data_IF_660202305382
#
_entry.id   IF_660202305382
#
_cell.length_a   1.000
_cell.length_b   1.000
_cell.length_c   1.000
_cell.angle_alpha   90.00
_cell.angle_beta   90.00
_cell.angle_gamma   90.00
#
_symmetry.space_group_name_H-M   'P 1'
#
loop_
_entity.id
_entity.type
_entity.pdbx_description
1 polymer ?
#
# COMPACT_ATOMS: atom_id res chain seq x y z
N UNK A 1 15.28 -21.85 13.44
CA UNK A 1 13.98 -21.37 12.43
C UNK A 1 13.73 -20.20 11.85
N UNK A 2 13.63 -20.31 10.64
CA UNK A 2 12.76 -18.88 10.05
C UNK A 2 11.76 -18.97 9.23
N UNK A 3 10.65 -17.59 9.81
CA UNK A 3 9.39 -17.37 9.18
C UNK A 3 9.61 -15.78 9.00
N UNK A 4 8.64 -15.93 7.68
CA UNK A 4 8.52 -14.24 7.53
C UNK A 4 6.89 -14.22 6.94
N UNK A 5 6.67 -12.76 7.06
CA UNK A 5 5.27 -12.45 6.76
C UNK A 5 5.60 -12.39 5.16
N UNK A 6 4.82 -13.45 4.33
CA UNK A 6 5.00 -13.62 3.03
C UNK A 6 4.18 -12.43 2.46
N UNK A 7 2.58 -12.37 2.39
CA UNK A 7 1.33 -11.68 1.63
C UNK A 7 0.69 -11.07 2.78
N UNK A 8 0.22 -10.12 2.27
CA UNK A 8 -1.20 -9.03 3.54
C UNK A 8 -2.45 -9.21 2.68
N UNK A 9 -3.60 -9.37 2.56
CA UNK A 9 -4.31 -9.35 1.70
C UNK A 9 -4.89 -7.93 1.81
N UNK A 10 -5.39 -7.19 0.56
CA UNK A 10 -5.92 -5.65 0.78
C UNK A 10 -7.37 -5.61 -0.38
N UNK A 11 -7.97 -5.57 0.07
CA UNK A 11 -9.56 -6.12 -1.14
C UNK A 11 -9.58 -4.58 -1.83
N UNK A 12 -9.70 -4.88 -3.06
CA UNK A 12 -10.11 -3.82 -3.99
C UNK A 12 -10.94 -4.05 -4.88
N UNK A 13 -11.98 -3.01 -5.34
CA UNK A 13 -13.10 -3.72 -6.23
C UNK A 13 -12.97 -3.91 -7.77
N UNK A 14 -11.90 -3.80 -7.91
CA UNK A 14 -11.66 -4.45 -9.22
C UNK A 14 -9.25 -4.64 -8.97
N UNK A 15 -9.16 -5.35 -9.95
CA UNK A 15 -8.07 -5.83 -10.09
C UNK A 15 -7.21 -4.87 -10.64
N UNK A 16 -7.53 -4.53 -11.88
CA UNK A 16 -7.05 -3.53 -12.56
C UNK A 16 -6.81 -2.44 -12.13
N UNK A 17 -7.78 -1.95 -11.51
CA UNK A 17 -8.04 -0.66 -10.49
C UNK A 17 -6.86 -0.54 -9.87
N UNK A 18 -6.41 -1.86 -8.80
CA UNK A 18 -6.02 -1.86 -7.75
C UNK A 18 -4.17 -1.66 -8.71
N UNK A 19 -4.01 -2.74 -9.49
CA UNK A 19 -2.55 -2.19 -9.79
C UNK A 19 -2.54 -1.12 -10.96
N UNK A 20 -3.70 -0.13 -10.68
CA UNK A 20 -3.44 1.10 -11.49
C UNK A 20 -2.41 2.12 -10.58
N UNK A 21 -3.55 1.79 -9.25
CA UNK A 21 -3.08 2.74 -8.40
C UNK A 21 -1.96 2.17 -7.53
N UNK A 22 -1.47 0.85 -7.47
CA UNK A 22 -0.32 0.95 -6.25
C UNK A 22 0.82 0.47 -7.48
N UNK A 23 0.60 -0.05 -9.09
CA UNK A 23 2.19 0.03 -9.61
C UNK A 23 2.33 0.98 -10.04
N UNK A 24 0.61 1.58 -10.59
CA UNK A 24 1.40 2.85 -11.82
C UNK A 24 1.37 4.24 -10.95
N UNK A 25 0.83 4.30 -9.92
CA UNK A 25 0.76 5.78 -9.20
C UNK A 25 2.14 5.40 -7.78
N UNK A 26 1.98 4.29 -6.85
CA UNK A 26 2.95 4.50 -5.73
C UNK A 26 4.72 3.36 -6.24
N UNK A 27 4.37 2.91 -7.72
CA UNK A 27 5.57 2.41 -8.44
C UNK A 27 5.90 1.71 -8.12
N UNK A 28 5.25 0.43 -7.18
CA UNK A 28 5.35 -0.72 -6.63
C UNK A 28 5.41 -1.43 -8.12
N UNK A 29 6.18 -2.89 -7.69
CA UNK A 29 6.42 -3.88 -8.76
C UNK A 29 5.34 -4.51 -8.77
N UNK A 30 4.49 -5.16 -10.21
CA UNK A 30 3.82 -6.22 -10.23
C UNK A 30 4.16 -7.70 -10.15
N UNK A 31 4.54 -8.08 -8.78
CA UNK A 31 4.91 -9.25 -8.63
C UNK A 31 4.70 -10.63 -9.28
N UNK A 32 3.50 -10.66 -9.70
CA UNK A 32 2.59 -11.70 -10.25
C UNK A 32 1.09 -11.24 -10.98
N UNK A 33 0.61 -11.62 -11.76
CA UNK A 33 -0.44 -11.64 -12.49
C UNK A 33 -1.19 -13.21 -12.87
N UNK A 34 -1.90 -13.49 -12.23
CA UNK A 34 -1.88 -15.24 -12.95
C UNK A 34 -3.16 -15.29 -12.55
N UNK A 35 -3.93 -15.71 -13.85
CA UNK A 35 -5.66 -15.67 -14.11
C UNK A 35 -5.82 -16.99 -13.40
N UNK A 36 -6.49 -17.23 -12.48
CA UNK A 36 -7.11 -18.48 -11.68
C UNK A 36 -7.88 -19.35 -11.62
N UNK A 37 -8.89 -18.46 -12.49
CA UNK A 37 -10.51 -18.42 -13.10
C UNK A 37 -10.98 -17.49 -13.81
N UNK A 38 -12.39 -17.29 -14.47
CA UNK A 38 -13.29 -16.59 -15.29
C UNK A 38 -13.05 -15.34 -14.28
N UNK A 39 -13.14 -15.74 -12.76
CA UNK A 39 -13.74 -14.49 -12.07
C UNK A 39 -12.51 -13.65 -11.37
N UNK A 40 -11.16 -14.76 -11.03
CA UNK A 40 -10.31 -14.58 -10.10
C UNK A 40 -9.02 -14.21 -10.64
N UNK A 41 -8.08 -14.03 -10.30
CA UNK A 41 -6.35 -13.58 -11.03
C UNK A 41 -5.98 -13.67 -9.06
N UNK A 42 -4.48 -13.76 -9.01
CA UNK A 42 -3.66 -13.76 -7.81
C UNK A 42 -2.67 -12.76 -8.54
N UNK A 43 -2.97 -11.74 -7.68
CA UNK A 43 -2.27 -10.53 -8.06
C UNK A 43 -1.31 -10.38 -6.97
N UNK A 44 -0.30 -9.83 -6.93
CA UNK A 44 0.87 -9.45 -5.95
C UNK A 44 1.55 -8.37 -6.27
N UNK A 45 2.02 -7.20 -5.46
CA UNK A 45 2.22 -5.90 -5.71
C UNK A 45 3.65 -6.15 -4.21
N UNK A 46 4.64 -4.98 -4.47
CA UNK A 46 5.30 -4.94 -3.45
C UNK A 46 6.37 -3.89 -4.06
N UNK A 47 6.60 -3.31 -2.51
CA UNK A 47 7.77 -1.99 -3.51
C UNK A 47 8.92 -2.69 -4.09
N UNK A 48 10.02 -2.39 -4.51
CA UNK A 48 11.05 -3.07 -5.16
C UNK A 48 11.89 -3.38 -3.98
N UNK A 49 12.36 -4.68 -3.86
CA UNK A 49 13.34 -5.80 -3.26
C UNK A 49 12.33 -5.84 -1.51
N UNK A 50 10.96 -5.65 -1.33
CA UNK A 50 10.41 -5.69 -0.65
C UNK A 50 10.21 -7.49 -0.10
N UNK A 51 10.60 -7.71 0.67
CA UNK A 51 10.05 -9.53 1.20
C UNK A 51 8.72 -9.66 1.19
N UNK A 52 7.80 -8.56 2.18
CA UNK A 52 6.37 -9.08 1.97
C UNK A 52 6.13 -8.26 1.26
N UNK A 53 4.71 -8.92 0.81
CA UNK A 53 4.10 -8.01 -0.94
C UNK A 53 2.64 -8.14 0.01
N UNK A 54 1.75 -7.14 -0.73
CA UNK A 54 0.61 -7.10 -0.45
C UNK A 54 0.12 -8.03 -1.73
N UNK A 55 -1.48 -8.52 -1.69
CA UNK A 55 -2.13 -9.41 -2.52
C UNK A 55 -3.28 -8.83 -2.60
N UNK A 56 -3.72 -8.15 -4.21
CA UNK A 56 -4.53 -7.18 -4.32
C UNK A 56 -5.73 -8.74 -4.30
N UNK A 57 -6.89 -8.35 -3.79
CA UNK A 57 -8.19 -9.60 -3.57
C UNK A 57 -9.52 -8.30 -4.24
N UNK A 58 -9.91 -9.03 -5.45
CA UNK A 58 -11.14 -8.82 -5.82
C UNK A 58 -12.38 -9.12 -4.72
N UNK A 59 -13.10 -7.87 -3.69
CA UNK A 59 -13.87 -7.99 -3.06
C UNK A 59 -15.13 -9.06 -3.99
N UNK A 60 -15.47 -9.78 -2.74
CA UNK A 60 -16.16 -10.98 -3.37
C UNK A 60 -17.40 -10.72 -2.35
N UNK A 61 -18.82 -10.43 -2.58
CA UNK A 61 -19.82 -10.34 -2.01
C UNK A 61 -20.03 -9.28 -0.63
N UNK A 62 -20.79 -9.03 -0.01
CA UNK A 62 -21.44 -7.44 0.62
C UNK A 62 -20.10 -7.47 1.74
N UNK A 63 -19.75 -8.41 2.65
CA UNK A 63 -19.10 -8.16 3.30
C UNK A 63 -17.58 -7.51 2.65
N UNK A 64 -16.90 -8.22 1.81
CA UNK A 64 -16.09 -7.90 1.14
C UNK A 64 -15.95 -6.82 0.31
N UNK A 65 -17.38 -6.44 0.00
CA UNK A 65 -17.46 -4.84 -0.21
C UNK A 65 -17.45 -3.95 0.23
N UNK A 66 -17.81 -3.86 1.32
CA UNK A 66 -17.75 -2.91 2.47
C UNK A 66 -16.62 -3.36 3.23
N UNK A 67 -15.72 -3.82 3.21
CA UNK A 67 -14.47 -3.44 3.65
C UNK A 67 -13.62 -2.99 2.77
N UNK A 68 -13.82 -2.65 1.53
CA UNK A 68 -12.94 -1.83 0.33
C UNK A 68 -13.15 -0.33 1.26
N UNK A 69 -11.49 0.17 1.57
CA UNK A 69 -11.21 1.11 1.93
C UNK A 69 -11.38 1.58 3.10
N UNK A 70 -12.09 0.21 3.72
CA UNK A 70 -12.12 -0.02 5.14
C UNK A 70 -11.76 -0.73 6.12
N UNK A 71 -10.69 -1.42 5.75
CA UNK A 71 -9.92 -3.05 6.31
C UNK A 71 -9.68 -2.35 7.74
N UNK A 72 -8.86 -1.43 7.74
CA UNK A 72 -8.65 -1.50 9.27
C UNK A 72 -9.92 -0.56 10.32
N UNK A 73 -10.76 -0.12 9.83
CA UNK A 73 -11.82 0.60 10.32
C UNK A 73 -11.47 2.09 10.90
N UNK A 74 -10.86 2.54 9.72
CA UNK A 74 -10.13 4.01 9.71
C UNK A 74 -9.13 4.28 10.33
N UNK A 75 -8.18 3.49 10.56
CA UNK A 75 -6.79 3.57 11.13
C UNK A 75 -5.91 3.62 9.92
N UNK A 76 -4.90 4.36 10.19
CA UNK A 76 -3.67 4.05 9.22
C UNK A 76 -3.35 2.29 9.46
N UNK A 77 -3.12 1.84 8.11
CA UNK A 77 -3.14 0.07 8.00
C UNK A 77 -1.95 -0.48 7.51
N UNK A 78 -1.56 0.77 6.55
CA UNK A 78 -0.09 0.08 5.75
C UNK A 78 1.04 1.62 6.15
N UNK A 79 2.42 1.11 6.20
CA UNK A 79 3.45 2.05 6.51
C UNK A 79 4.41 1.52 5.99
N UNK A 80 4.80 2.45 4.76
CA UNK A 80 5.52 2.69 3.70
C UNK A 80 6.89 3.00 3.98
N UNK A 81 7.84 2.95 4.49
CA UNK A 81 8.74 3.03 4.54
C UNK A 81 9.76 3.54 3.54
N UNK A 82 10.76 4.25 3.80
CA UNK A 82 11.41 5.13 2.25
C UNK A 82 12.84 5.79 2.40
N UNK A 83 13.54 5.72 2.45
CA UNK A 83 15.32 6.15 2.50
C UNK A 83 15.01 7.58 1.94
N UNK A 84 13.99 8.20 1.13
CA UNK A 84 14.15 9.48 0.57
C UNK A 84 12.44 10.61 0.58
N UNK A 85 12.26 10.92 1.52
CA UNK A 85 10.81 11.55 2.05
C UNK A 85 10.47 12.45 0.88
N UNK A 86 11.25 12.83 0.69
CA UNK A 86 10.74 14.32 -0.73
C UNK A 86 11.17 14.06 -1.88
N UNK A 87 11.71 12.90 -2.68
CA UNK A 87 11.31 12.41 -3.79
C UNK A 87 10.80 11.66 -3.86
N UNK A 88 10.00 10.85 -2.93
CA UNK A 88 8.88 9.70 -2.94
C UNK A 88 7.83 11.11 -2.89
N UNK A 89 7.51 11.58 -1.96
CA UNK A 89 6.69 12.78 -1.44
C UNK A 89 5.88 13.55 -2.88
N UNK A 90 7.55 14.21 -3.72
CA UNK A 90 6.95 14.51 -4.60
C UNK A 90 6.15 13.89 -5.79
N UNK A 91 6.56 12.66 -6.02
CA UNK A 91 6.74 11.69 -7.37
C UNK A 91 5.67 11.55 -6.92
N UNK A 92 4.75 10.94 -6.25
CA UNK A 92 3.22 10.70 -5.32
C UNK A 92 2.50 11.90 -5.74
N UNK A 93 2.77 12.64 -5.47
CA UNK A 93 1.63 13.82 -5.54
C UNK A 93 1.67 14.17 -7.04
N UNK A 94 2.70 14.11 -7.72
CA UNK A 94 2.62 14.50 -9.33
C UNK A 94 2.04 13.38 -9.84
N UNK A 95 2.20 11.64 -9.57
CA UNK A 95 1.41 10.92 -10.03
C UNK A 95 0.05 10.99 -9.34
N UNK A 96 -0.48 12.13 -8.43
CA UNK A 96 -2.07 12.41 -8.26
C UNK A 96 -2.59 11.66 -7.08
N UNK A 97 -1.89 10.84 -6.09
CA UNK A 97 -1.85 10.53 -5.13
C UNK A 97 -2.49 11.30 -3.95
N UNK A 98 -3.78 10.63 -2.96
CA UNK A 98 -4.32 11.78 -2.42
C UNK A 98 -3.68 12.01 -1.34
N UNK A 99 -2.82 13.08 -0.39
CA UNK A 99 -2.28 13.17 0.95
C UNK A 99 -3.22 13.41 2.11
N UNK A 100 -3.59 13.29 3.23
CA UNK A 100 -4.59 13.69 4.03
C UNK A 100 -4.18 14.92 4.56
N UNK A 101 -2.85 15.19 5.02
CA UNK A 101 -2.25 16.22 5.45
C UNK A 101 -0.64 16.16 5.16
N UNK A 102 -0.31 17.91 5.23
CA UNK A 102 1.01 18.14 5.21
C UNK A 102 2.10 17.38 5.74
N UNK A 103 3.11 17.14 4.70
CA UNK A 103 4.22 16.51 5.88
C UNK A 103 4.65 16.82 7.12
N UNK A 104 5.07 15.74 8.24
CA UNK A 104 5.21 16.29 9.61
C UNK A 104 6.44 15.97 9.65
N UNK A 105 7.08 16.50 10.52
CA UNK A 105 8.92 15.78 10.63
C UNK A 105 8.67 15.73 12.79
N UNK A 106 8.50 15.09 12.58
CA UNK A 106 8.18 14.27 14.00
C UNK A 106 10.27 13.69 14.72
N UNK A 107 10.03 13.50 15.96
CA UNK A 107 11.61 13.04 16.20
C UNK A 107 11.98 11.67 15.82
N UNK A 108 10.74 10.94 15.37
CA UNK A 108 10.77 9.05 14.53
C UNK A 108 11.28 9.44 12.88
N UNK A 109 10.86 10.52 12.30
CA UNK A 109 11.14 10.95 10.82
C UNK A 109 10.15 11.70 10.57
N UNK A 110 10.31 11.82 8.86
CA UNK A 110 9.67 12.30 8.46
C UNK A 110 8.30 11.79 8.03
N UNK A 111 6.99 12.07 8.05
CA UNK A 111 5.54 11.60 8.14
C UNK A 111 4.63 12.26 6.53
N UNK A 112 4.10 11.90 6.08
CA UNK A 112 2.55 11.85 5.55
C UNK A 112 1.54 10.99 5.85
N UNK A 113 0.11 11.33 5.95
CA UNK A 113 -0.70 10.50 5.69
C UNK A 113 -1.61 10.22 4.17
N UNK A 114 -1.41 9.01 3.43
CA UNK A 114 -1.98 9.06 2.30
C UNK A 114 -3.10 8.10 2.06
N UNK A 115 -4.14 8.18 1.08
CA UNK A 115 -5.57 7.26 1.20
C UNK A 115 -4.82 7.09 -0.53
N UNK A 116 -5.37 5.49 -0.90
CA UNK A 116 -5.53 4.93 -1.98
C UNK A 116 -6.90 5.92 -2.47
N UNK A 117 -7.00 4.90 -3.66
CA UNK A 117 -8.94 5.66 -3.91
C UNK A 117 -9.79 5.13 -3.20
N UNK A 118 -9.75 4.59 -2.47
CA UNK A 118 -11.25 3.92 -1.73
C UNK A 118 -10.59 4.13 -0.44
N UNK A 119 -10.10 4.94 -0.01
CA UNK A 119 -10.05 5.47 1.52
C UNK A 119 -8.77 4.50 2.61
N UNK A 120 -8.18 3.23 1.98
CA UNK A 120 -7.42 2.75 2.93
C UNK A 120 -5.84 3.88 3.04
N UNK A 121 -5.77 3.97 4.61
CA UNK A 121 -4.88 4.60 4.93
C UNK A 121 -3.69 4.33 5.05
N UNK A 122 -2.76 4.83 4.42
CA UNK A 122 -1.28 4.58 4.59
C UNK A 122 -0.06 5.58 5.24
N UNK A 123 0.72 5.34 5.92
CA UNK A 123 2.09 6.50 6.10
C UNK A 123 3.20 6.14 5.43
N UNK A 124 3.47 7.18 4.55
CA UNK A 124 5.19 7.13 3.97
C UNK A 124 5.99 7.85 4.85
N UNK A 125 6.87 7.41 5.30
CA UNK A 125 8.01 7.94 6.36
C UNK A 125 9.16 7.53 6.16
N UNK A 126 10.07 8.17 6.45
CA UNK A 126 11.58 8.06 6.32
C UNK A 126 12.05 8.43 7.45
N UNK A 127 11.72 7.19 8.37
CA UNK A 127 12.47 7.01 9.93
C UNK A 127 13.89 7.34 10.35
N UNK A 128 13.67 8.24 11.11
CA UNK A 128 15.22 8.72 11.91
C UNK A 128 15.86 7.46 12.09
N UNK A 129 17.20 7.68 12.59
CA UNK A 129 18.01 6.56 13.14
C UNK A 129 17.16 6.30 14.12
N UNK A 130 16.97 4.57 14.03
CA UNK A 130 16.04 4.08 15.58
C UNK A 130 17.03 3.07 16.30
N UNK A 131 16.23 2.89 17.20
CA UNK A 131 17.74 1.86 18.31
C UNK A 131 17.64 1.12 17.89
N UNK A 132 18.78 -0.19 17.75
CA UNK A 132 18.88 -1.32 17.41
C UNK A 132 17.65 -2.31 17.99
N UNK A 133 17.01 -2.87 17.39
CA UNK A 133 15.99 -3.92 18.09
C UNK A 133 16.74 -5.35 18.38
#
# INVERSE_FOLDING_TARGET
MTQTIALITLVVPDYDAGIDFYVGKLGFELLEDTKRSETKRWVRVAPKGAQTAILLAKADGPKQEAAIGNQTGGRVGFFLNTDNFDRDYAAMKRAGVTFKEEPRHEPYGSVAVFSDPWGNLWDLIEPKAYPAR
#
